data_IF_566122315388
#
_entry.id   IF_566122315388
#
_cell.length_a   1.000
_cell.length_b   1.000
_cell.length_c   1.000
_cell.angle_alpha   90.00
_cell.angle_beta   90.00
_cell.angle_gamma   90.00
#
_symmetry.space_group_name_H-M   'P 1'
#
loop_
_entity.id
_entity.type
_entity.pdbx_description
1 polymer ?
#
# COMPACT_ATOMS: atom_id res chain seq x y z
N UNK A 1 2.53 -2.63 -12.80
CA UNK A 1 2.33 -3.44 -11.55
C UNK A 1 1.05 -3.06 -10.90
N UNK A 2 1.21 -1.67 -10.16
CA UNK A 2 -0.17 -1.11 -9.95
C UNK A 2 -1.57 -1.45 -10.45
N UNK A 3 -1.74 -1.63 -12.02
CA UNK A 3 -2.72 -2.03 -12.38
C UNK A 3 -2.85 -3.65 -12.19
N UNK A 4 -2.01 -4.12 -11.83
CA UNK A 4 -1.92 -5.62 -11.93
C UNK A 4 -2.68 -5.79 -10.27
N UNK A 5 -2.17 -5.21 -9.61
CA UNK A 5 -2.79 -5.32 -8.31
C UNK A 5 -4.37 -4.89 -7.95
N UNK A 6 -4.78 -4.29 -8.85
CA UNK A 6 -5.90 -3.92 -9.07
C UNK A 6 -6.75 -4.54 -10.24
N UNK A 7 -6.13 -5.33 -11.11
CA UNK A 7 -6.90 -6.20 -11.66
C UNK A 7 -7.23 -7.89 -10.74
N UNK A 8 -6.19 -8.04 -9.70
CA UNK A 8 -5.95 -9.15 -8.99
C UNK A 8 -6.93 -8.76 -7.59
N UNK A 9 -7.16 -7.97 -7.47
CA UNK A 9 -8.34 -6.86 -5.95
C UNK A 9 -7.13 -7.55 -5.09
N UNK A 10 -5.83 -6.88 -5.22
CA UNK A 10 -5.06 -7.51 -3.80
C UNK A 10 -4.33 -5.97 -3.59
N UNK A 11 -3.81 -5.39 -1.75
CA UNK A 11 -3.59 -4.68 -1.63
C UNK A 11 -1.82 -4.65 -1.99
N UNK A 12 -1.59 -3.36 -2.62
CA UNK A 12 0.13 -3.36 -3.20
C UNK A 12 0.69 -2.75 -1.80
N UNK A 13 1.90 -4.33 -1.74
CA UNK A 13 2.86 -3.42 -0.55
C UNK A 13 4.20 -3.28 -1.89
N UNK A 14 4.42 -1.60 -1.17
CA UNK A 14 5.90 -1.78 -1.55
C UNK A 14 6.97 -0.47 -0.92
N UNK A 15 8.30 -0.85 -1.09
CA UNK A 15 9.48 -0.38 -0.62
C UNK A 15 9.85 0.95 -1.59
N UNK A 16 9.13 0.64 -2.70
CA UNK A 16 9.61 1.80 -3.82
C UNK A 16 8.61 2.82 -3.61
N UNK A 17 8.72 3.66 -2.25
CA UNK A 17 7.86 4.78 -1.86
C UNK A 17 8.03 6.03 -2.98
N UNK A 18 9.27 6.24 -3.59
CA UNK A 18 9.66 7.03 -4.11
C UNK A 18 8.91 7.68 -5.60
N UNK A 19 8.68 5.84 -6.57
CA UNK A 19 8.04 6.17 -7.37
C UNK A 19 6.41 6.46 -7.12
N UNK A 20 5.77 5.01 -6.27
CA UNK A 20 4.64 4.85 -6.04
C UNK A 20 3.70 5.81 -5.44
N UNK A 21 4.42 6.67 -4.49
CA UNK A 21 3.62 8.10 -3.76
C UNK A 21 3.38 9.10 -4.94
N UNK A 22 3.92 9.54 -5.83
CA UNK A 22 3.54 10.27 -6.80
C UNK A 22 2.24 9.44 -7.72
N UNK A 23 2.43 8.66 -7.94
CA UNK A 23 1.57 7.66 -8.52
C UNK A 23 -0.17 7.45 -8.20
N UNK A 24 0.37 7.06 -6.30
CA UNK A 24 -0.34 7.35 -6.28
C UNK A 24 -1.64 8.67 -5.46
N UNK A 25 -0.69 9.68 -5.77
CA UNK A 25 -1.24 10.81 -5.71
C UNK A 25 -2.30 11.50 -7.56
N UNK A 26 -1.93 11.15 -8.18
CA UNK A 26 -2.00 10.88 -9.97
C UNK A 26 -3.29 10.11 -9.73
N UNK A 27 -3.51 9.13 -9.24
CA UNK A 27 -4.46 8.59 -9.51
C UNK A 27 -5.70 8.81 -8.46
N UNK A 28 -5.62 9.71 -7.03
CA UNK A 28 -6.42 10.26 -6.65
C UNK A 28 -6.58 11.31 -7.10
N UNK A 29 -5.99 12.21 -7.88
CA UNK A 29 -6.41 13.42 -8.72
C UNK A 29 -7.59 12.91 -9.90
N UNK A 30 -6.81 11.62 -10.34
CA UNK A 30 -7.86 11.38 -11.87
C UNK A 30 -8.95 10.72 -11.09
N UNK A 31 -9.36 10.51 -9.82
CA UNK A 31 -10.64 9.87 -9.38
C UNK A 31 -10.67 8.32 -9.74
N UNK A 32 -9.13 7.80 -10.24
CA UNK A 32 -8.98 6.37 -10.76
C UNK A 32 -8.96 5.61 -9.07
N UNK A 33 -9.50 4.47 -8.95
CA UNK A 33 -10.02 3.66 -7.77
C UNK A 33 -8.33 2.65 -7.86
N UNK A 34 -8.22 2.21 -6.58
CA UNK A 34 -6.83 1.58 -6.33
C UNK A 34 -7.37 0.67 -5.25
N UNK A 35 -7.18 -0.68 -5.26
CA UNK A 35 -7.00 -1.90 -4.52
C UNK A 35 -6.69 -1.81 -3.03
N UNK A 36 -6.12 -0.26 -2.64
CA UNK A 36 -5.32 -0.20 -1.53
C UNK A 36 -3.82 -0.12 -1.56
N UNK A 37 -3.28 0.18 -0.52
CA UNK A 37 -1.54 0.40 -1.13
C UNK A 37 -0.35 0.66 0.29
N UNK A 38 0.23 0.12 0.74
CA UNK A 38 1.31 0.43 2.27
C UNK A 38 2.40 0.53 1.00
N UNK A 39 2.99 1.64 1.54
CA UNK A 39 4.29 1.98 1.20
C UNK A 39 4.75 2.00 2.40
N UNK A 40 6.16 1.13 2.22
CA UNK A 40 7.33 1.35 3.31
C UNK A 40 8.02 2.51 3.10
N UNK A 41 8.42 3.51 4.36
CA UNK A 41 9.24 4.30 4.69
C UNK A 41 10.79 4.10 5.02
N UNK A 42 10.61 2.97 5.38
CA UNK A 42 12.02 3.18 6.72
C UNK A 42 13.39 2.35 5.83
N UNK A 43 14.14 3.31 6.31
CA UNK A 43 15.30 3.54 5.50
C UNK A 43 16.66 2.30 6.18
N UNK A 44 16.52 1.10 7.06
CA UNK A 44 16.93 -0.23 7.18
C UNK A 44 16.74 -1.11 7.01
N UNK A 45 17.70 -1.99 5.84
CA UNK A 45 17.53 -3.20 5.21
C UNK A 45 17.54 -4.57 6.84
N UNK A 46 17.79 -4.02 7.54
CA UNK A 46 17.85 -5.16 8.53
C UNK A 46 15.88 -4.90 9.71
N UNK A 47 15.71 -4.03 8.58
CA UNK A 47 14.32 -3.87 10.08
C UNK A 47 12.81 -4.70 9.65
N UNK A 48 13.24 -6.18 9.04
CA UNK A 48 12.00 -6.85 8.21
C UNK A 48 11.41 -7.05 9.30
N UNK A 49 11.69 -7.22 10.59
CA UNK A 49 10.58 -8.00 11.54
C UNK A 49 9.65 -6.60 12.00
N UNK A 50 9.96 -5.12 11.84
CA UNK A 50 9.17 -4.65 12.26
C UNK A 50 8.15 -3.86 10.82
N UNK A 51 8.62 -4.38 9.51
CA UNK A 51 7.53 -3.92 8.56
C UNK A 51 6.30 -5.54 8.93
N UNK A 52 7.24 -6.40 8.86
CA UNK A 52 5.70 -7.59 9.05
C UNK A 52 5.16 -7.25 10.58
N UNK A 53 5.28 -6.77 11.78
CA UNK A 53 4.72 -6.47 12.52
C UNK A 53 3.83 -5.33 12.51
N UNK A 54 4.02 -3.84 11.51
CA UNK A 54 3.56 -3.15 10.95
C UNK A 54 2.62 -3.33 9.74
N UNK A 55 2.41 -4.46 9.13
CA UNK A 55 1.98 -4.89 7.80
C UNK A 55 0.52 -5.83 8.82
N UNK A 56 1.00 -6.19 9.58
CA UNK A 56 0.02 -7.59 10.61
C UNK A 56 -0.77 -6.39 11.49
N UNK A 57 -0.53 -5.26 11.78
CA UNK A 57 -1.15 -4.54 12.55
C UNK A 57 -2.25 -3.58 11.33
N UNK A 58 -1.99 -3.48 10.37
CA UNK A 58 -2.78 -2.65 9.65
C UNK A 58 -3.76 -3.74 9.21
N UNK A 59 -3.34 -5.29 8.82
CA UNK A 59 -4.42 -6.03 8.57
C UNK A 59 -5.34 -6.36 9.37
N UNK A 60 -4.66 -6.50 10.50
CA UNK A 60 -6.22 -6.45 11.68
C UNK A 60 -7.22 -5.53 11.98
N UNK A 61 -6.17 -3.76 11.25
CA UNK A 61 -7.35 -2.66 11.22
C UNK A 61 -8.20 -2.92 10.45
N UNK A 62 -7.63 -2.96 9.13
CA UNK A 62 -8.71 -3.39 8.03
C UNK A 62 -8.77 -4.93 7.36
N UNK A 63 -9.66 -5.86 8.52
CA UNK A 63 -9.19 -7.50 7.96
C UNK A 63 -9.98 -7.57 7.18
N UNK A 64 -10.86 -6.62 5.97
CA UNK A 64 -11.59 -7.07 5.12
C UNK A 64 -11.08 -6.02 3.94
N UNK A 65 -11.11 -6.74 2.77
CA UNK A 65 -10.21 -6.22 1.12
C UNK A 65 -10.90 -4.94 0.87
N UNK A 66 -12.40 -4.73 1.09
CA UNK A 66 -12.79 -3.55 0.52
C UNK A 66 -12.89 -2.07 1.55
N UNK A 67 -12.33 -2.28 2.87
CA UNK A 67 -11.79 -1.49 3.82
C UNK A 67 -10.38 -1.04 3.41
N UNK A 68 -10.17 -1.55 2.25
CA UNK A 68 -8.50 -1.09 1.40
C UNK A 68 -8.86 -0.16 0.65
N UNK A 69 -10.24 -0.28 -0.07
CA UNK A 69 -10.31 0.61 -1.08
C UNK A 69 -9.42 1.68 -1.24
N UNK A 70 -9.32 2.45 -2.21
CA UNK A 70 -8.39 3.84 -2.21
C UNK A 70 -7.99 4.56 -1.02
N UNK A 71 -7.03 3.43 -0.16
CA UNK A 71 -6.37 3.78 1.33
C UNK A 71 -4.87 3.49 0.85
N UNK A 72 -4.57 4.93 1.29
CA UNK A 72 -2.92 4.63 0.67
C UNK A 72 -2.36 4.86 2.39
N UNK A 73 -1.44 4.28 3.25
CA UNK A 73 -1.00 4.23 4.02
C UNK A 73 0.55 3.76 3.83
N UNK A 74 1.16 5.01 4.79
CA UNK A 74 2.68 4.70 4.76
C UNK A 74 3.07 3.85 6.30
N UNK A 75 4.33 3.11 6.49
CA UNK A 75 4.73 2.62 7.31
C UNK A 75 6.45 2.77 7.62
#
# INVERSE_FOLDING_TARGET
MLEFAVSEQRVLVTRNSRDFAPLARQWAEALRRHTGMILIWTLDHHQFAEIVVGVERLTAQWPHQDQWRELVVAL
#
